data_IF_805021702085
#
_entry.id   IF_805021702085
#
_cell.length_a   1.000
_cell.length_b   1.000
_cell.length_c   1.000
_cell.angle_alpha   90.00
_cell.angle_beta   90.00
_cell.angle_gamma   90.00
#
_symmetry.space_group_name_H-M   'P 1'
#
loop_
_entity.id
_entity.type
_entity.pdbx_description
1 polymer ?
#
# COMPACT_ATOMS: atom_id res chain seq x y z
N UNK A 1 13.12 -57.58 -8.70
CA UNK A 1 12.78 -56.55 -10.44
C UNK A 1 12.31 -55.66 -10.28
N UNK A 2 13.36 -54.81 -10.32
CA UNK A 2 12.85 -53.26 -10.43
C UNK A 2 11.96 -52.98 -12.16
N UNK A 3 10.67 -53.14 -12.07
CA UNK A 3 10.39 -52.70 -13.25
C UNK A 3 9.78 -51.13 -12.98
N UNK A 4 10.94 -50.47 -13.01
CA UNK A 4 10.64 -49.18 -13.17
C UNK A 4 10.13 -48.41 -14.51
N UNK A 5 9.06 -48.80 -14.06
CA UNK A 5 7.40 -48.16 -14.55
C UNK A 5 6.61 -47.13 -14.82
N UNK A 6 7.82 -46.16 -14.00
CA UNK A 6 7.73 -44.66 -13.62
C UNK A 6 7.64 -44.19 -15.17
N UNK A 7 7.09 -43.14 -15.09
CA UNK A 7 7.39 -41.78 -16.72
C UNK A 7 7.84 -40.58 -15.06
N UNK A 8 8.44 -39.94 -15.74
CA UNK A 8 8.87 -38.27 -15.27
C UNK A 8 8.54 -37.47 -16.49
N UNK A 9 7.51 -37.04 -15.58
CA UNK A 9 6.90 -35.29 -16.57
C UNK A 9 7.17 -34.08 -15.93
N UNK A 10 7.24 -33.31 -17.17
CA UNK A 10 7.78 -31.75 -16.31
C UNK A 10 5.61 -31.06 -17.11
N UNK A 11 5.76 -30.25 -16.31
CA UNK A 11 4.34 -30.02 -16.36
C UNK A 11 4.28 -28.67 -15.84
N UNK A 12 3.39 -27.46 -16.64
CA UNK A 12 3.27 -26.52 -16.67
C UNK A 12 1.88 -25.97 -16.79
N UNK A 13 1.64 -24.92 -15.75
CA UNK A 13 0.40 -24.00 -16.17
C UNK A 13 0.22 -23.17 -17.21
N UNK A 14 -0.95 -23.62 -18.29
CA UNK A 14 -2.09 -22.83 -19.17
C UNK A 14 -1.88 -21.14 -18.72
N UNK A 15 -1.50 -19.69 -19.32
CA UNK A 15 -2.15 -18.90 -18.94
C UNK A 15 -0.99 -18.10 -17.92
N UNK A 16 -0.36 -18.97 -17.17
CA UNK A 16 1.04 -17.94 -16.32
C UNK A 16 2.50 -18.19 -16.97
N UNK A 17 2.91 -17.15 -17.66
CA UNK A 17 3.67 -16.43 -18.47
C UNK A 17 5.14 -17.13 -17.63
N UNK A 18 5.14 -16.98 -16.02
CA UNK A 18 6.47 -16.80 -15.23
C UNK A 18 5.95 -18.28 -14.29
N UNK A 19 5.23 -18.74 -14.20
CA UNK A 19 5.12 -19.84 -13.50
C UNK A 19 6.23 -20.95 -14.29
N UNK A 20 6.88 -21.65 -12.78
CA UNK A 20 7.86 -22.40 -12.95
C UNK A 20 7.38 -23.74 -13.20
N UNK A 21 8.14 -24.47 -14.49
CA UNK A 21 8.07 -26.00 -14.82
C UNK A 21 8.28 -26.61 -13.83
N UNK A 22 7.62 -27.62 -12.91
CA UNK A 22 7.43 -28.24 -12.18
C UNK A 22 7.58 -30.19 -12.78
N UNK A 23 8.54 -31.11 -11.85
CA UNK A 23 8.53 -32.04 -12.33
C UNK A 23 7.15 -33.24 -11.44
N UNK A 24 6.99 -34.08 -12.28
CA UNK A 24 5.77 -35.45 -11.49
C UNK A 24 6.30 -36.61 -12.40
N UNK A 25 5.96 -37.74 -11.17
CA UNK A 25 6.52 -38.69 -11.32
C UNK A 25 5.43 -39.82 -11.39
N UNK A 26 5.09 -40.43 -12.01
CA UNK A 26 3.93 -41.59 -11.91
C UNK A 26 3.91 -42.55 -12.75
N UNK A 27 3.39 -43.86 -12.05
CA UNK A 27 3.39 -44.98 -12.90
C UNK A 27 2.84 -45.18 -14.30
N UNK A 28 3.39 -45.63 -15.37
CA UNK A 28 2.79 -44.96 -16.78
C UNK A 28 1.03 -46.31 -16.73
N UNK A 29 0.96 -47.17 -16.47
CA UNK A 29 -0.42 -47.68 -15.85
C UNK A 29 -1.04 -47.64 -14.90
N UNK A 30 -1.10 -46.32 -14.52
CA UNK A 30 -2.21 -44.83 -13.79
C UNK A 30 -3.03 -44.62 -14.83
N UNK A 31 -3.93 -43.93 -14.20
CA UNK A 31 -4.85 -43.72 -15.07
C UNK A 31 -4.58 -41.77 -15.57
N UNK A 32 -5.18 -41.60 -16.24
CA UNK A 32 -5.28 -39.80 -16.42
C UNK A 32 -5.75 -39.23 -14.82
N UNK A 33 -6.86 -39.80 -14.29
CA UNK A 33 -7.63 -39.35 -13.12
C UNK A 33 -6.03 -38.97 -12.29
N UNK A 34 -5.30 -40.34 -11.81
CA UNK A 34 -4.05 -40.24 -10.90
C UNK A 34 -3.25 -39.14 -11.24
N UNK A 35 -3.25 -39.06 -12.56
CA UNK A 35 -2.15 -37.79 -13.37
C UNK A 35 -2.64 -36.83 -12.35
N UNK A 36 -3.83 -36.09 -12.85
CA UNK A 36 -4.20 -35.08 -12.08
C UNK A 36 -4.06 -34.82 -10.83
N UNK A 37 -3.98 -35.75 -9.98
CA UNK A 37 -4.21 -35.77 -8.71
C UNK A 37 -2.92 -35.34 -8.14
N UNK A 38 -1.81 -35.92 -9.07
CA UNK A 38 -0.46 -35.96 -8.59
C UNK A 38 -0.19 -34.57 -9.33
N UNK A 39 0.00 -34.19 -10.16
CA UNK A 39 -0.09 -32.57 -10.60
C UNK A 39 -0.72 -31.94 -9.46
N UNK A 40 -1.95 -31.78 -8.97
CA UNK A 40 -2.48 -30.75 -8.05
C UNK A 40 -1.73 -30.81 -6.68
N UNK A 41 -1.61 -31.95 -5.98
CA UNK A 41 -0.42 -32.51 -5.42
C UNK A 41 1.10 -31.35 -5.13
N UNK A 42 1.71 -31.50 -6.60
CA UNK A 42 2.90 -31.17 -6.84
C UNK A 42 3.00 -29.36 -6.87
N UNK A 43 2.02 -29.03 -7.28
CA UNK A 43 2.15 -27.47 -7.29
C UNK A 43 0.69 -26.80 -6.63
N UNK A 44 0.02 -27.44 -5.13
CA UNK A 44 -1.04 -27.06 -4.60
C UNK A 44 -1.30 -25.57 -4.95
N UNK A 45 -0.30 -24.33 -4.43
CA UNK A 45 -0.38 -23.28 -4.73
C UNK A 45 -1.08 -22.78 -5.94
N UNK A 46 -0.53 -22.85 -7.16
CA UNK A 46 -1.33 -22.68 -8.56
C UNK A 46 -2.29 -23.46 -8.78
N UNK A 47 -3.09 -24.59 -7.47
CA UNK A 47 -3.91 -24.77 -8.02
C UNK A 47 -5.33 -24.38 -6.82
N UNK A 48 -4.66 -23.65 -5.94
CA UNK A 48 -5.87 -23.17 -4.84
C UNK A 48 -7.05 -22.84 -5.48
N UNK A 49 -8.11 -23.46 -4.71
CA UNK A 49 -9.57 -23.51 -5.26
C UNK A 49 -10.04 -24.39 -5.85
N UNK A 50 -9.02 -25.28 -7.05
CA UNK A 50 -9.21 -25.93 -8.02
C UNK A 50 -9.30 -27.14 -7.17
N UNK A 51 -10.46 -28.76 -7.79
CA UNK A 51 -10.24 -29.92 -6.99
C UNK A 51 -9.06 -30.33 -8.21
N UNK A 52 -8.61 -31.44 -8.55
CA UNK A 52 -7.80 -32.10 -9.45
C UNK A 52 -8.74 -32.68 -10.28
N UNK A 53 -9.75 -32.90 -10.01
CA UNK A 53 -10.63 -33.80 -10.91
C UNK A 53 -11.42 -32.32 -11.89
N UNK A 54 -11.47 -31.82 -11.80
CA UNK A 54 -11.82 -30.06 -12.66
C UNK A 54 -10.45 -30.06 -13.67
N UNK A 55 -9.01 -30.31 -13.55
CA UNK A 55 -7.66 -29.81 -14.23
C UNK A 55 -8.17 -30.60 -15.50
N UNK A 56 -8.03 -29.52 -16.46
CA UNK A 56 -7.82 -30.64 -18.06
C UNK A 56 -6.11 -30.35 -17.98
N UNK A 57 -5.74 -31.63 -18.89
CA UNK A 57 -4.01 -31.49 -19.56
C UNK A 57 -3.89 -32.07 -20.72
N UNK A 58 -3.14 -31.46 -21.37
CA UNK A 58 -2.94 -31.22 -22.33
C UNK A 58 -1.44 -31.66 -22.50
N UNK A 59 -1.21 -33.07 -23.47
CA UNK A 59 0.20 -33.45 -23.97
C UNK A 59 1.06 -32.72 -24.89
N UNK A 60 2.01 -32.31 -24.60
CA UNK A 60 2.32 -31.43 -25.40
C UNK A 60 4.24 -32.00 -25.92
N UNK A 61 4.63 -31.57 -26.51
CA UNK A 61 6.31 -31.68 -27.05
C UNK A 61 6.61 -30.25 -27.37
N UNK A 62 7.54 -29.35 -26.22
CA UNK A 62 7.98 -28.16 -26.28
C UNK A 62 9.44 -28.27 -25.64
N UNK A 63 10.00 -28.05 -27.00
CA UNK A 63 11.71 -28.42 -26.40
C UNK A 63 11.77 -26.54 -25.42
N UNK A 64 12.62 -26.62 -24.32
CA UNK A 64 12.61 -25.62 -23.51
C UNK A 64 14.21 -25.20 -23.43
N UNK A 65 15.11 -25.84 -24.31
CA UNK A 65 16.56 -25.51 -24.19
C UNK A 65 16.93 -24.59 -25.59
N UNK A 66 16.38 -24.47 -26.47
CA UNK A 66 16.18 -23.41 -27.01
C UNK A 66 15.10 -22.96 -27.79
N UNK A 67 15.28 -21.54 -28.79
CA UNK A 67 14.06 -20.66 -28.72
C UNK A 67 13.33 -21.45 -30.14
N UNK A 68 12.55 -21.97 -29.87
CA UNK A 68 11.63 -22.52 -30.96
C UNK A 68 9.94 -21.84 -30.80
N UNK A 69 8.99 -21.76 -32.19
CA UNK A 69 7.66 -21.06 -32.60
C UNK A 69 7.29 -21.36 -31.22
N UNK A 70 6.77 -23.01 -30.60
CA UNK A 70 5.96 -23.01 -29.97
C UNK A 70 6.53 -22.53 -28.67
N UNK A 71 7.60 -22.30 -28.15
CA UNK A 71 8.53 -21.97 -26.83
C UNK A 71 7.97 -20.19 -27.08
N UNK A 72 8.37 -19.59 -28.09
CA UNK A 72 7.59 -18.59 -28.41
C UNK A 72 5.89 -18.10 -28.04
N UNK A 73 5.51 -18.06 -28.66
CA UNK A 73 3.83 -18.66 -28.44
C UNK A 73 3.59 -18.92 -27.57
N UNK A 74 4.14 -19.93 -26.77
CA UNK A 74 3.18 -20.22 -25.32
C UNK A 74 4.21 -19.16 -24.55
N UNK A 75 5.10 -18.64 -24.69
CA UNK A 75 6.04 -17.49 -23.73
C UNK A 75 5.47 -16.15 -23.63
N UNK A 76 4.85 -15.37 -25.03
CA UNK A 76 4.62 -14.02 -25.38
C UNK A 76 2.44 -14.07 -25.32
N UNK A 77 2.31 -15.57 -25.86
CA UNK A 77 0.30 -15.22 -25.63
C UNK A 77 0.30 -16.51 -24.51
N UNK A 78 -0.54 -15.48 -23.64
CA UNK A 78 -1.14 -16.16 -22.39
C UNK A 78 -2.24 -17.26 -22.80
N UNK A 79 -2.90 -16.53 -23.69
CA UNK A 79 -4.20 -17.14 -24.09
C UNK A 79 -3.91 -18.43 -25.93
N UNK A 80 -2.68 -18.47 -25.83
CA UNK A 80 -2.12 -19.41 -27.03
C UNK A 80 -3.00 -20.77 -26.87
N UNK A 81 -3.63 -21.35 -28.46
CA UNK A 81 -4.23 -22.06 -28.79
C UNK A 81 -3.82 -23.55 -28.63
N UNK A 82 -3.91 -24.03 -27.40
CA UNK A 82 -2.69 -25.35 -27.37
C UNK A 82 -2.94 -26.38 -28.34
N UNK A 83 -3.93 -26.81 -28.71
CA UNK A 83 -4.20 -28.27 -29.76
C UNK A 83 -3.66 -27.24 -31.19
N UNK A 84 -4.15 -26.24 -31.51
CA UNK A 84 -3.34 -25.36 -32.86
C UNK A 84 -2.26 -25.06 -32.99
N UNK A 85 -1.68 -24.11 -31.78
CA UNK A 85 -0.72 -23.56 -31.66
C UNK A 85 0.61 -24.65 -31.18
N UNK A 86 0.50 -25.03 -30.03
CA UNK A 86 1.33 -25.91 -29.72
C UNK A 86 1.23 -27.53 -29.79
N UNK A 87 0.86 -27.70 -30.64
CA UNK A 87 0.11 -29.17 -31.07
C UNK A 87 -0.06 -30.34 -30.21
N UNK A 88 -0.91 -29.39 -29.33
CA UNK A 88 -1.37 -30.16 -27.94
C UNK A 88 -2.54 -31.03 -28.42
N UNK A 89 -2.08 -32.27 -27.59
CA UNK A 89 -3.37 -33.51 -27.64
C UNK A 89 -3.66 -33.77 -26.38
N UNK A 90 -5.10 -33.27 -25.73
CA UNK A 90 -6.07 -33.43 -25.26
C UNK A 90 -6.16 -34.96 -24.08
N UNK A 91 -5.73 -35.21 -23.83
CA UNK A 91 -5.88 -36.90 -22.26
C UNK A 91 -7.31 -36.96 -21.78
N UNK A 92 -8.06 -38.07 -22.36
CA UNK A 92 -9.05 -38.36 -21.73
C UNK A 92 -8.79 -39.13 -20.27
N UNK A 93 -10.10 -39.25 -19.97
CA UNK A 93 -9.72 -39.93 -18.35
C UNK A 93 -9.79 -40.97 -18.10
N UNK A 94 -10.22 -41.48 -19.12
CA UNK A 94 -10.24 -43.14 -19.42
C UNK A 94 -8.64 -43.91 -20.21
N UNK A 95 -8.14 -42.95 -20.42
CA UNK A 95 -6.86 -43.04 -20.82
C UNK A 95 -5.95 -43.68 -19.81
N UNK A 96 -4.74 -44.73 -19.99
CA UNK A 96 -3.67 -44.39 -18.77
C UNK A 96 -2.80 -43.37 -19.28
N UNK A 97 -1.74 -43.44 -18.57
CA UNK A 97 -0.27 -42.53 -18.78
C UNK A 97 0.19 -43.37 -19.94
N UNK A 98 0.36 -44.61 -20.20
CA UNK A 98 0.75 -45.34 -21.38
C UNK A 98 0.69 -44.84 -22.49
N UNK A 99 -0.66 -44.85 -22.67
CA UNK A 99 -1.62 -44.58 -23.68
C UNK A 99 -1.75 -43.44 -24.47
N UNK A 100 -1.29 -42.25 -23.81
CA UNK A 100 -1.18 -40.95 -24.04
C UNK A 100 0.31 -40.24 -24.13
N UNK A 101 1.60 -40.68 -23.57
CA UNK A 101 2.62 -40.51 -23.15
C UNK A 101 3.41 -42.10 -23.84
N UNK A 102 2.98 -42.66 -23.97
CA UNK A 102 3.99 -43.82 -24.81
C UNK A 102 4.54 -44.69 -24.03
N UNK A 103 5.28 -45.69 -24.16
CA UNK A 103 6.50 -46.60 -23.42
C UNK A 103 7.33 -46.36 -23.75
N UNK A 104 7.94 -45.48 -24.69
CA UNK A 104 9.38 -44.94 -24.54
C UNK A 104 9.66 -43.86 -24.21
N UNK A 105 10.92 -43.73 -23.77
CA UNK A 105 11.76 -42.51 -22.87
C UNK A 105 11.18 -41.03 -23.83
N UNK A 106 10.46 -40.04 -22.86
CA UNK A 106 10.04 -38.94 -23.31
C UNK A 106 11.61 -37.79 -23.45
N UNK A 107 11.75 -37.00 -24.23
CA UNK A 107 12.94 -36.01 -24.64
C UNK A 107 12.96 -34.99 -22.96
N UNK A 108 14.23 -35.12 -22.84
CA UNK A 108 14.82 -34.51 -21.55
C UNK A 108 14.94 -32.87 -21.98
N UNK A 109 14.28 -32.40 -20.82
CA UNK A 109 13.90 -30.86 -21.14
C UNK A 109 12.81 -30.30 -21.87
N UNK A 110 12.35 -30.90 -22.11
CA UNK A 110 10.64 -30.61 -22.54
C UNK A 110 9.61 -30.29 -21.93
N UNK A 111 8.91 -29.36 -21.71
CA UNK A 111 7.33 -29.38 -21.12
C UNK A 111 6.52 -30.42 -21.85
N UNK A 112 6.57 -31.46 -21.12
CA UNK A 112 5.47 -32.80 -21.38
C UNK A 112 3.99 -32.51 -20.87
N UNK A 113 3.31 -31.83 -20.61
CA UNK A 113 2.00 -31.46 -19.93
C UNK A 113 1.91 -30.25 -19.95
N UNK A 114 0.84 -29.46 -20.53
CA UNK A 114 0.39 -28.25 -20.31
C UNK A 114 -1.22 -28.79 -19.31
N UNK A 115 -0.79 -28.00 -18.15
CA UNK A 115 -2.13 -28.00 -17.27
C UNK A 115 -3.30 -27.02 -17.41
N UNK A 116 -4.89 -26.90 -17.76
CA UNK A 116 -5.35 -26.03 -17.67
C UNK A 116 -6.23 -26.32 -16.51
N UNK A 117 -6.60 -24.85 -16.14
CA UNK A 117 -7.75 -24.78 -14.80
C UNK A 117 -9.00 -24.59 -15.83
N UNK A 118 -9.57 -24.97 -15.17
CA UNK A 118 -11.29 -24.62 -16.17
C UNK A 118 -11.30 -22.97 -16.18
N UNK A 119 -11.92 -22.22 -17.42
CA UNK A 119 -12.45 -21.16 -16.93
C UNK A 119 -13.45 -21.29 -16.21
N UNK A 120 -12.87 -20.06 -15.33
CA UNK A 120 -13.80 -19.48 -14.77
C UNK A 120 -15.36 -18.82 -14.81
N UNK A 121 -16.16 -19.98 -15.69
CA UNK A 121 -16.95 -19.86 -16.40
C UNK A 121 -18.05 -21.00 -15.68
N UNK A 122 -18.04 -20.70 -14.17
CA UNK A 122 -19.68 -21.75 -13.63
C UNK A 122 -20.71 -20.82 -13.53
N UNK A 123 -21.65 -21.23 -14.58
CA UNK A 123 -23.00 -20.13 -14.29
C UNK A 123 -23.66 -20.82 -13.42
N UNK A 124 -23.37 -22.18 -12.46
CA UNK A 124 -24.07 -22.94 -11.75
C UNK A 124 -23.90 -22.24 -10.38
N UNK A 125 -22.71 -21.48 -10.05
CA UNK A 125 -22.33 -21.04 -8.66
C UNK A 125 -22.88 -19.37 -8.55
N UNK A 126 -23.28 -18.49 -10.20
CA UNK A 126 -23.04 -17.50 -10.12
C UNK A 126 -25.17 -17.23 -10.11
N UNK A 127 -25.48 -18.25 -10.60
CA UNK A 127 -27.14 -18.52 -10.57
C UNK A 127 -27.77 -18.64 -8.89
N UNK A 128 -27.47 -18.93 -8.24
CA UNK A 128 -27.60 -19.23 -6.46
C UNK A 128 -26.71 -17.85 -6.03
N UNK A 129 -26.17 -17.00 -6.33
CA UNK A 129 -25.28 -16.36 -5.49
C UNK A 129 -26.36 -15.12 -4.91
N UNK A 130 -26.95 -14.84 -3.76
CA UNK A 130 -27.55 -14.10 -2.89
C UNK A 130 -27.04 -12.61 -4.01
N UNK A 131 -27.88 -11.55 -4.20
CA UNK A 131 -27.13 -9.88 -5.32
C UNK A 131 -27.13 -9.56 -4.12
N UNK A 132 -27.53 -8.98 -3.08
CA UNK A 132 -26.96 -8.36 -1.96
C UNK A 132 -25.39 -9.11 -1.03
N UNK A 133 -24.65 -8.26 -1.38
CA UNK A 133 -23.72 -9.27 -0.66
C UNK A 133 -22.83 -7.55 -0.06
N UNK A 134 -21.41 -8.23 1.07
CA UNK A 134 -20.92 -7.28 1.58
C UNK A 134 -19.30 -7.47 1.76
N UNK A 135 -18.84 -6.18 1.10
CA UNK A 135 -17.64 -6.16 1.00
C UNK A 135 -16.69 -5.40 1.66
N UNK A 136 -15.72 -5.41 2.33
CA UNK A 136 -14.89 -3.97 3.00
C UNK A 136 -13.72 -3.63 1.88
N UNK A 137 -13.75 -2.30 1.51
CA UNK A 137 -13.48 -1.72 0.60
C UNK A 137 -12.49 -0.68 1.21
N UNK A 138 -11.30 -0.97 1.19
CA UNK A 138 -9.97 -0.22 1.19
C UNK A 138 -9.62 0.77 -0.08
N UNK A 139 -9.68 2.03 0.87
CA UNK A 139 -9.73 3.41 -0.09
C UNK A 139 -8.35 4.01 -0.12
N UNK A 140 -7.53 3.60 -1.13
CA UNK A 140 -6.02 4.16 -0.96
C UNK A 140 -6.25 5.28 -1.96
N UNK A 141 -5.13 6.42 -1.61
CA UNK A 141 -4.10 6.01 -0.49
C UNK A 141 -4.07 6.54 1.46
N UNK A 142 -5.28 7.07 1.52
CA UNK A 142 -5.25 6.66 3.03
C UNK A 142 -5.95 5.76 3.57
N UNK A 143 -6.01 4.80 2.96
CA UNK A 143 -5.97 3.16 3.28
C UNK A 143 -7.26 2.85 4.64
N UNK A 144 -8.37 3.65 4.58
CA UNK A 144 -9.78 3.92 4.89
C UNK A 144 -10.14 2.77 4.37
N UNK A 145 -10.90 1.92 5.59
CA UNK A 145 -11.74 0.83 5.45
C UNK A 145 -13.21 0.72 5.70
N UNK A 146 -13.91 0.89 4.83
CA UNK A 146 -15.46 0.53 4.74
C UNK A 146 -16.08 -0.80 4.66
N UNK A 147 -17.14 -0.62 4.96
CA UNK A 147 -18.61 -2.04 4.98
C UNK A 147 -19.20 -1.43 3.99
N UNK A 148 -19.13 -2.31 2.76
CA UNK A 148 -19.91 -1.70 1.35
C UNK A 148 -20.86 -2.69 1.17
N UNK A 149 -22.30 -2.77 1.77
CA UNK A 149 -23.18 -3.90 0.88
C UNK A 149 -24.04 -3.12 -0.48
N UNK A 150 -24.08 -3.65 -0.92
CA UNK A 150 -23.98 -3.99 -2.56
C UNK A 150 -25.21 -4.75 -3.16
N UNK A 151 -25.98 -4.22 -4.18
CA UNK A 151 -26.13 -5.29 -5.10
C UNK A 151 -25.46 -5.71 -6.11
N UNK A 152 -24.39 -6.59 -6.65
CA UNK A 152 -23.34 -7.31 -7.37
C UNK A 152 -24.41 -7.27 -8.76
N UNK A 153 -25.58 -7.09 -8.81
CA UNK A 153 -25.96 -7.43 -10.23
C UNK A 153 -26.61 -6.08 -10.69
N UNK A 154 -26.73 -4.96 -9.66
CA UNK A 154 -26.46 -3.84 -10.20
C UNK A 154 -26.11 -2.42 -10.33
N UNK A 155 -25.07 -3.23 -9.59
CA UNK A 155 -24.40 -2.11 -8.93
C UNK A 155 -23.40 -1.25 -10.27
N UNK A 156 -23.42 -0.03 -9.93
CA UNK A 156 -22.57 0.65 -10.94
C UNK A 156 -21.17 1.18 -10.55
N UNK A 157 -20.25 1.94 -11.35
CA UNK A 157 -18.94 2.44 -10.65
C UNK A 157 -19.57 4.06 -10.11
N UNK A 158 -20.48 4.77 -10.51
CA UNK A 158 -21.04 5.56 -9.53
C UNK A 158 -21.65 5.79 -8.11
N UNK A 159 -21.99 4.45 -7.73
CA UNK A 159 -22.34 3.87 -6.31
C UNK A 159 -21.64 3.94 -5.92
N UNK A 160 -20.22 3.43 -6.12
CA UNK A 160 -18.77 2.70 -5.50
C UNK A 160 -18.16 4.54 -5.44
N UNK A 161 -18.29 5.11 -6.12
CA UNK A 161 -17.67 6.85 -6.46
C UNK A 161 -18.53 7.73 -5.18
N UNK A 162 -19.82 7.27 -4.69
CA UNK A 162 -20.65 8.13 -4.02
C UNK A 162 -20.75 7.60 -2.89
N UNK A 163 -19.96 6.52 -2.41
CA UNK A 163 -19.81 5.21 -1.46
C UNK A 163 -18.46 5.76 -0.94
N UNK A 164 -17.44 6.38 -1.64
CA UNK A 164 -16.05 6.87 -1.37
C UNK A 164 -15.87 8.55 -1.30
N UNK A 165 -17.07 9.02 -2.08
CA UNK A 165 -16.91 10.37 -1.84
C UNK A 165 -17.53 11.02 -0.37
N UNK A 166 -18.28 10.18 0.35
CA UNK A 166 -18.37 10.31 1.69
C UNK A 166 -17.35 10.14 2.46
N UNK A 167 -16.12 9.35 2.52
CA UNK A 167 -15.25 8.94 3.21
C UNK A 167 -13.82 9.67 2.43
N UNK A 168 -14.23 10.45 1.62
CA UNK A 168 -13.06 11.42 0.89
C UNK A 168 -13.52 12.53 0.45
N UNK A 169 -14.20 13.13 0.90
CA UNK A 169 -14.86 14.59 0.71
C UNK A 169 -14.11 15.27 -0.21
N UNK A 170 -12.89 15.32 0.23
CA UNK A 170 -11.88 16.54 -0.87
C UNK A 170 -11.79 15.97 -2.27
N UNK A 171 -12.16 14.93 -2.86
CA UNK A 171 -12.13 14.53 -3.56
C UNK A 171 -13.00 15.50 -5.02
N UNK A 172 -13.96 16.16 -4.53
CA UNK A 172 -15.05 16.27 -5.41
C UNK A 172 -14.74 17.53 -6.47
N UNK A 173 -13.42 17.96 -6.18
CA UNK A 173 -12.94 18.89 -7.04
C UNK A 173 -11.79 18.24 -8.28
N UNK A 174 -11.78 17.03 -8.48
CA UNK A 174 -10.73 16.32 -9.44
C UNK A 174 -11.88 15.48 -10.14
N UNK A 175 -12.48 16.02 -11.73
CA UNK A 175 -13.24 15.53 -12.54
C UNK A 175 -12.43 14.77 -13.49
N UNK A 176 -11.02 14.24 -12.76
CA UNK A 176 -10.36 13.35 -13.82
C UNK A 176 -9.58 12.25 -13.48
N UNK A 177 -9.42 11.69 -11.65
CA UNK A 177 -8.77 10.82 -11.80
C UNK A 177 -9.35 9.57 -11.85
N UNK A 178 -9.48 8.76 -13.46
CA UNK A 178 -9.93 7.15 -12.82
C UNK A 178 -9.61 6.72 -11.51
N UNK A 179 -10.59 5.98 -10.75
CA UNK A 179 -10.12 5.17 -9.78
C UNK A 179 -9.42 3.99 -10.75
N UNK A 180 -8.14 3.67 -10.42
CA UNK A 180 -7.85 2.21 -11.00
C UNK A 180 -7.91 1.32 -9.46
N UNK A 181 -9.57 0.91 -9.93
CA UNK A 181 -9.62 -0.58 -8.39
C UNK A 181 -8.93 -1.60 -8.43
N UNK A 182 -8.08 -1.41 -7.71
CA UNK A 182 -7.11 -2.42 -7.94
C UNK A 182 -7.75 -3.75 -6.87
N UNK A 183 -8.47 -4.98 -7.30
CA UNK A 183 -9.15 -5.87 -6.55
C UNK A 183 -8.14 -6.91 -6.03
N UNK A 184 -7.25 -6.78 -4.77
CA UNK A 184 -6.50 -7.44 -4.38
C UNK A 184 -6.99 -9.08 -3.66
N UNK A 185 -7.47 -9.97 -4.40
CA UNK A 185 -7.37 -11.37 -3.86
C UNK A 185 -6.58 -11.64 -4.67
N UNK A 186 -5.48 -12.56 -4.28
CA UNK A 186 -4.65 -13.54 -5.00
C UNK A 186 -4.89 -14.60 -6.06
N UNK A 187 -4.63 -14.45 -7.74
CA UNK A 187 -3.60 -13.70 -8.14
C UNK A 187 -3.55 -12.36 -9.20
N UNK A 188 -4.63 -11.39 -9.08
CA UNK A 188 -4.41 -9.91 -10.04
C UNK A 188 -4.80 -9.17 -9.93
N UNK A 189 -4.51 -8.06 -10.34
CA UNK A 189 -4.77 -6.43 -10.47
C UNK A 189 -5.83 -6.75 -11.48
N UNK A 190 -7.21 -6.88 -11.64
CA UNK A 190 -8.07 -6.31 -12.31
C UNK A 190 -8.33 -4.73 -12.17
N UNK A 191 -8.20 -4.07 -13.57
CA UNK A 191 -8.24 -2.98 -14.40
C UNK A 191 -10.03 -2.86 -14.11
N UNK A 192 -10.98 -2.53 -13.47
CA UNK A 192 -12.15 -2.25 -13.85
C UNK A 192 -12.59 -1.02 -14.27
N UNK A 193 -12.79 -0.81 -15.81
CA UNK A 193 -13.00 0.35 -16.80
C UNK A 193 -14.81 0.80 -16.87
N UNK A 194 -15.31 -0.14 -16.43
CA UNK A 194 -16.82 -0.15 -16.71
C UNK A 194 -17.91 -0.79 -15.52
N UNK A 195 -19.44 -0.69 -15.56
CA UNK A 195 -19.75 -1.40 -14.82
C UNK A 195 -20.20 -2.92 -14.55
N UNK A 196 -19.58 -3.42 -15.85
CA UNK A 196 -20.15 -4.61 -16.07
C UNK A 196 -18.82 -5.22 -15.57
N UNK A 197 -17.97 -5.20 -16.10
CA UNK A 197 -16.32 -5.12 -15.05
C UNK A 197 -16.50 -5.27 -13.75
N UNK A 198 -16.80 -4.45 -13.12
CA UNK A 198 -17.19 -4.16 -11.85
C UNK A 198 -18.30 -5.55 -11.31
N UNK A 199 -19.49 -5.50 -11.65
CA UNK A 199 -20.37 -6.45 -11.33
C UNK A 199 -19.61 -7.68 -11.99
N UNK A 200 -19.31 -7.84 -12.98
CA UNK A 200 -17.99 -9.60 -12.94
C UNK A 200 -16.92 -9.33 -11.57
N UNK A 201 -16.61 -8.44 -11.43
CA UNK A 201 -15.65 -8.54 -10.68
C UNK A 201 -15.70 -9.20 -9.28
N UNK A 202 -16.74 -8.50 -8.40
CA UNK A 202 -17.39 -8.33 -7.86
C UNK A 202 -17.97 -9.81 -7.32
N UNK A 203 -19.07 -10.61 -8.46
CA UNK A 203 -19.73 -11.58 -8.46
C UNK A 203 -18.26 -12.96 -7.99
N UNK A 204 -17.37 -12.72 -8.78
CA UNK A 204 -16.13 -13.52 -8.80
C UNK A 204 -15.76 -13.58 -7.25
N UNK A 205 -15.73 -12.65 -6.93
CA UNK A 205 -15.27 -12.65 -5.19
C UNK A 205 -16.38 -12.85 -4.58
N UNK A 206 -17.15 -12.83 -4.60
CA UNK A 206 -18.57 -12.99 -3.74
C UNK A 206 -18.02 -14.79 -4.01
N UNK A 207 -18.22 -15.37 -5.09
CA UNK A 207 -18.39 -17.22 -6.10
C UNK A 207 -16.86 -17.85 -4.86
N UNK A 208 -16.19 -16.10 -4.53
CA UNK A 208 -14.48 -16.95 -4.27
C UNK A 208 -13.87 -16.92 -2.71
N UNK A 209 -15.60 -16.31 -2.41
CA UNK A 209 -15.61 -15.77 -0.40
C UNK A 209 -14.68 -14.45 0.07
N UNK A 210 -14.10 -13.78 -0.92
CA UNK A 210 -13.21 -13.01 -1.15
C UNK A 210 -14.17 -11.84 -0.55
N UNK A 211 -14.26 -11.05 0.65
CA UNK A 211 -15.44 -10.00 0.93
C UNK A 211 -14.12 -8.87 1.16
N UNK A 212 -12.82 -8.97 0.65
CA UNK A 212 -12.18 -7.52 0.68
C UNK A 212 -11.23 -7.18 -0.54
N UNK A 213 -11.74 -5.78 -0.57
CA UNK A 213 -10.87 -5.39 -2.19
C UNK A 213 -10.61 -3.89 -1.95
N UNK A 214 -9.37 -3.43 -3.12
CA UNK A 214 -8.62 -2.36 -2.44
C UNK A 214 -8.89 -0.95 -4.05
N UNK A 215 -9.44 -0.17 -3.61
CA UNK A 215 -9.84 1.11 -4.21
C UNK A 215 -8.32 1.79 -4.47
N UNK A 216 -7.42 2.11 -5.66
CA UNK A 216 -6.51 3.23 -5.74
C UNK A 216 -6.85 4.02 -6.49
N UNK A 217 -7.19 5.57 -5.67
CA UNK A 217 -7.34 6.73 -6.35
C UNK A 217 -6.10 7.38 -7.43
N UNK A 218 -6.31 7.58 -8.37
CA UNK A 218 -4.86 7.94 -8.74
C UNK A 218 -5.00 9.59 -8.56
N UNK A 219 -4.73 10.30 -6.89
CA UNK A 219 -4.46 11.87 -6.75
C UNK A 219 -3.15 11.92 -7.08
N UNK A 220 -3.25 13.52 -7.10
CA UNK A 220 -1.80 14.25 -6.77
C UNK A 220 -1.38 13.95 -5.48
N UNK A 221 -2.02 13.34 -4.52
CA UNK A 221 -1.95 12.86 -3.04
C UNK A 221 -0.79 11.94 -3.07
N UNK A 222 0.23 11.75 -1.91
CA UNK A 222 1.34 10.99 -1.56
C UNK A 222 1.52 10.96 -0.56
N UNK A 223 2.47 9.97 -0.24
CA UNK A 223 2.73 9.26 1.27
C UNK A 223 3.76 10.74 1.76
N UNK A 224 3.24 10.82 2.72
CA UNK A 224 4.59 12.34 3.30
C UNK A 224 5.77 12.20 3.11
N UNK A 225 6.44 10.90 3.05
CA UNK A 225 7.66 10.46 3.17
C UNK A 225 7.92 10.27 2.06
N UNK A 226 7.33 10.32 0.54
CA UNK A 226 7.51 9.63 -0.65
C UNK A 226 7.49 11.23 -1.37
N UNK A 227 7.24 12.60 -1.02
CA UNK A 227 7.38 13.50 -1.55
C UNK A 227 8.84 13.99 -1.50
N UNK A 228 9.32 14.61 -2.75
CA UNK A 228 10.51 14.95 -2.96
C UNK A 228 10.56 16.36 -2.57
N UNK A 229 12.09 17.05 -2.73
CA UNK A 229 12.25 18.59 -1.97
C UNK A 229 11.72 19.34 -3.14
N UNK A 230 12.15 18.95 -4.45
CA UNK A 230 12.01 19.74 -5.69
C UNK A 230 10.09 19.67 -6.08
N UNK A 231 9.65 18.58 -5.91
CA UNK A 231 7.96 18.48 -5.79
C UNK A 231 7.15 19.41 -4.78
N UNK A 232 7.87 19.68 -3.22
CA UNK A 232 7.30 20.45 -2.58
C UNK A 232 7.60 22.11 -3.15
N UNK A 233 8.86 22.06 -3.45
CA UNK A 233 9.21 23.48 -4.07
C UNK A 233 8.03 24.07 -4.89
N UNK A 234 8.33 23.15 -5.94
CA UNK A 234 7.22 23.45 -7.34
C UNK A 234 5.52 23.25 -7.03
N UNK A 235 5.28 22.29 -6.52
CA UNK A 235 3.87 21.97 -6.61
C UNK A 235 3.04 22.24 -5.50
N UNK A 236 3.73 22.82 -3.97
CA UNK A 236 3.23 23.32 -3.07
C UNK A 236 3.62 24.54 -2.47
N UNK A 237 4.92 24.79 -2.53
CA UNK A 237 5.06 26.36 -2.24
C UNK A 237 4.91 27.48 -3.28
N UNK A 238 4.93 26.89 -4.96
CA UNK A 238 5.27 27.50 -6.18
C UNK A 238 6.02 28.03 -6.33
N UNK A 239 7.62 27.69 -5.93
CA UNK A 239 8.91 28.43 -6.09
C UNK A 239 10.13 28.35 -6.86
N UNK A 240 10.82 28.74 -7.36
CA UNK A 240 11.81 28.42 -8.76
C UNK A 240 13.20 28.25 -7.44
N UNK A 241 12.91 27.36 -6.92
CA UNK A 241 14.03 27.23 -6.25
C UNK A 241 14.49 25.21 -6.85
N UNK A 242 16.01 25.23 -6.49
CA UNK A 242 16.56 24.20 -6.85
C UNK A 242 16.65 23.25 -5.39
N UNK A 243 16.15 23.78 -4.40
CA UNK A 243 16.93 23.19 -2.95
C UNK A 243 16.07 24.27 -1.77
N UNK A 244 15.92 23.34 -0.53
CA UNK A 244 14.82 23.76 0.64
C UNK A 244 15.79 24.64 0.91
N UNK A 245 17.36 24.71 1.26
CA UNK A 245 18.31 25.66 1.79
C UNK A 245 17.64 27.15 1.40
N UNK A 246 17.43 27.08 0.50
CA UNK A 246 17.15 28.41 -0.29
C UNK A 246 15.82 29.17 -0.02
N UNK A 247 15.13 28.14 1.30
CA UNK A 247 13.67 29.17 1.91
C UNK A 247 14.41 30.15 2.74
N UNK A 248 13.30 31.37 3.05
CA UNK A 248 13.68 32.02 4.23
C UNK A 248 13.57 31.85 5.80
N UNK A 249 15.14 32.04 6.36
CA UNK A 249 15.05 31.58 7.22
C UNK A 249 14.38 32.51 8.31
N UNK A 250 13.67 31.50 9.50
CA UNK A 250 13.07 32.17 10.65
C UNK A 250 13.25 32.33 11.82
N UNK A 251 13.19 34.43 11.68
CA UNK A 251 14.07 35.06 12.78
C UNK A 251 13.39 34.54 14.35
N UNK A 252 13.71 33.49 15.17
CA UNK A 252 13.18 32.96 16.09
C UNK A 252 13.66 33.97 17.37
N UNK A 253 14.70 35.30 17.14
CA UNK A 253 14.65 36.52 17.94
C UNK A 253 13.34 37.54 18.09
N UNK A 254 13.05 37.54 16.43
CA UNK A 254 11.86 38.65 16.88
C UNK A 254 10.20 37.80 16.92
N UNK A 255 10.26 36.27 16.72
CA UNK A 255 9.32 35.89 17.57
C UNK A 255 9.41 35.63 18.87
N UNK A 256 10.54 35.78 19.31
CA UNK A 256 10.72 36.10 21.01
C UNK A 256 10.02 37.02 21.42
N UNK A 257 10.37 38.25 20.54
CA UNK A 257 10.59 39.90 20.76
C UNK A 257 9.21 39.90 21.28
N UNK A 258 8.06 39.07 19.83
CA UNK A 258 6.28 39.56 19.69
C UNK A 258 5.70 39.22 21.24
N UNK A 259 6.14 38.11 21.78
CA UNK A 259 5.63 37.44 23.04
C UNK A 259 5.34 38.34 24.52
N UNK A 260 3.81 38.54 24.78
CA UNK A 260 3.33 39.33 25.97
C UNK A 260 4.50 39.32 27.09
N UNK A 261 4.71 39.87 27.79
CA UNK A 261 5.67 40.72 29.12
C UNK A 261 5.40 39.20 29.83
N UNK A 262 3.93 38.70 30.57
CA UNK A 262 4.03 37.72 31.04
C UNK A 262 4.37 36.69 30.34
N UNK A 263 4.15 36.20 29.19
CA UNK A 263 4.60 35.18 28.63
C UNK A 263 6.11 34.74 28.64
N UNK A 264 6.97 35.93 28.72
CA UNK A 264 8.31 35.87 28.52
C UNK A 264 8.74 35.91 30.52
N UNK A 265 8.07 36.29 31.02
CA UNK A 265 8.46 36.16 32.38
C UNK A 265 8.43 34.65 32.64
N UNK A 266 6.72 33.70 32.48
CA UNK A 266 6.63 32.75 32.56
C UNK A 266 7.59 31.84 31.85
N UNK A 267 8.15 31.12 30.45
CA UNK A 267 9.24 31.10 29.59
C UNK A 267 10.62 31.28 30.37
N UNK A 268 10.87 32.50 31.24
CA UNK A 268 12.76 33.03 31.46
C UNK A 268 12.40 32.55 32.95
N UNK A 269 11.40 32.13 33.71
CA UNK A 269 11.43 31.68 34.97
C UNK A 269 11.71 30.07 35.35
N UNK A 270 13.32 29.82 35.39
CA UNK A 270 13.97 29.10 35.52
C UNK A 270 13.80 28.64 36.63
N UNK A 271 12.95 27.41 36.95
CA UNK A 271 12.83 26.01 37.61
C UNK A 271 14.15 25.60 37.15
N UNK A 272 15.18 25.95 38.40
CA UNK A 272 16.46 24.97 38.34
C UNK A 272 16.13 23.61 38.57
N UNK A 273 15.38 23.35 39.36
CA UNK A 273 15.25 22.02 40.12
C UNK A 273 14.52 21.12 38.88
N UNK A 274 13.87 21.70 37.67
CA UNK A 274 12.82 20.80 36.86
C UNK A 274 13.77 20.77 35.69
N UNK A 275 15.00 21.80 35.52
CA UNK A 275 15.77 21.86 34.41
C UNK A 275 16.86 20.77 34.50
N UNK A 276 17.08 20.65 36.20
CA UNK A 276 18.05 19.08 36.25
C UNK A 276 17.82 18.28 36.14
N UNK A 277 16.47 18.20 36.54
CA UNK A 277 15.67 16.78 36.85
C UNK A 277 15.58 16.10 34.85
N UNK A 278 15.30 17.45 34.14
CA UNK A 278 15.16 16.83 32.60
C UNK A 278 16.41 16.93 32.29
N UNK A 279 17.78 17.43 32.78
CA UNK A 279 18.98 16.84 32.00
C UNK A 279 19.29 15.89 32.95
N UNK A 280 18.87 15.40 33.74
CA UNK A 280 19.32 13.72 34.30
C UNK A 280 18.71 12.60 33.67
N UNK A 281 17.63 12.83 33.15
CA UNK A 281 16.76 12.11 32.27
C UNK A 281 17.78 11.65 31.30
N UNK A 282 17.83 13.21 29.94
CA UNK A 282 18.49 12.96 28.78
C UNK A 282 20.09 11.86 29.56
N UNK A 283 20.65 12.68 30.11
CA UNK A 283 21.87 11.73 30.27
C UNK A 283 21.49 10.01 30.84
N UNK A 284 20.71 9.94 31.47
CA UNK A 284 20.10 8.31 31.49
C UNK A 284 19.86 7.94 30.13
N UNK A 285 19.20 8.38 29.39
CA UNK A 285 18.95 7.72 28.04
C UNK A 285 20.03 7.74 27.58
N UNK A 286 20.79 8.58 27.15
CA UNK A 286 21.97 8.14 26.68
C UNK A 286 22.82 7.51 27.07
N UNK A 287 23.04 7.10 28.40
CA UNK A 287 23.78 6.20 28.93
C UNK A 287 23.52 4.83 29.09
N UNK A 288 22.02 5.06 28.97
CA UNK A 288 21.83 3.33 28.64
C UNK A 288 22.29 2.69 27.17
N UNK A 289 21.69 3.66 26.12
CA UNK A 289 22.37 3.80 24.54
C UNK A 289 23.67 3.84 24.19
N UNK A 290 24.19 3.96 25.40
CA UNK A 290 25.72 4.16 25.35
C UNK A 290 26.58 5.06 24.45
N UNK A 291 25.54 6.08 24.35
CA UNK A 291 25.88 7.32 23.39
C UNK A 291 24.71 7.18 21.92
N UNK A 292 24.43 6.41 21.77
CA UNK A 292 23.82 6.12 20.41
C UNK A 292 22.48 6.24 20.50
N UNK A 293 21.96 7.42 20.70
CA UNK A 293 21.15 8.07 20.69
C UNK A 293 20.07 8.83 19.51
N UNK A 294 20.45 8.57 17.93
CA UNK A 294 20.15 9.07 16.74
C UNK A 294 20.52 7.97 15.49
N UNK A 295 21.20 6.52 16.15
CA UNK A 295 21.24 5.61 14.94
C UNK A 295 20.06 5.51 14.48
N UNK A 296 18.91 5.42 14.94
CA UNK A 296 17.72 5.01 14.15
C UNK A 296 16.40 5.74 14.57
N UNK A 297 15.62 5.62 14.04
CA UNK A 297 13.77 6.46 14.70
C UNK A 297 13.75 5.86 15.83
N UNK A 298 13.91 4.51 16.33
CA UNK A 298 13.85 4.08 17.45
C UNK A 298 14.38 4.52 18.68
N UNK A 299 15.32 4.94 18.16
CA UNK A 299 16.91 5.46 19.36
C UNK A 299 16.25 7.32 19.32
N UNK A 300 16.52 7.51 18.24
CA UNK A 300 15.88 8.84 18.40
C UNK A 300 14.57 9.65 19.20
N UNK A 301 13.44 8.72 18.93
CA UNK A 301 12.49 9.04 19.85
C UNK A 301 12.59 9.06 20.99
N UNK A 302 13.73 8.08 21.60
CA UNK A 302 13.53 8.13 23.09
C UNK A 302 14.34 9.43 23.33
N UNK A 303 14.85 10.22 22.69
CA UNK A 303 15.49 11.74 22.67
C UNK A 303 14.99 12.61 22.56
N UNK A 304 13.92 12.38 21.93
CA UNK A 304 12.82 13.72 21.51
C UNK A 304 11.73 13.33 22.07
N UNK A 305 11.04 12.46 22.88
CA UNK A 305 10.15 12.69 23.62
C UNK A 305 10.20 13.63 25.22
N UNK A 306 11.13 13.33 25.57
CA UNK A 306 11.40 14.36 26.66
C UNK A 306 11.08 15.45 26.59
N UNK A 307 11.57 16.20 24.85
CA UNK A 307 11.69 17.21 25.27
C UNK A 307 10.40 17.90 25.12
N UNK A 308 9.78 17.00 23.92
CA UNK A 308 7.93 17.13 23.59
C UNK A 308 7.34 17.40 24.58
N UNK A 309 7.54 16.09 25.78
CA UNK A 309 6.76 16.06 26.80
C UNK A 309 6.81 17.12 27.90
N UNK A 310 8.32 17.94 28.42
CA UNK A 310 8.56 18.69 29.16
C UNK A 310 7.97 19.91 28.54
N UNK A 311 8.04 20.50 27.30
CA UNK A 311 7.60 21.78 26.79
C UNK A 311 6.06 21.22 26.57
N UNK A 312 4.87 20.70 26.54
CA UNK A 312 3.81 20.20 26.84
C UNK A 312 3.26 20.68 28.05
N UNK A 313 4.04 19.86 28.79
CA UNK A 313 3.68 19.35 30.64
C UNK A 313 3.96 21.44 30.65
N UNK A 314 5.37 21.86 30.90
CA UNK A 314 5.30 23.40 31.08
C UNK A 314 3.99 24.27 30.56
N UNK A 315 3.22 24.07 29.09
CA UNK A 315 2.62 24.99 28.79
C UNK A 315 1.04 24.79 29.11
N UNK A 316 1.02 23.50 29.93
CA UNK A 316 -0.77 23.19 30.23
C UNK A 316 -0.93 23.84 31.39
N UNK A 317 -0.19 24.56 32.39
CA UNK A 317 -1.24 25.49 32.90
C UNK A 317 -1.59 26.91 32.63
N UNK A 318 -1.07 27.36 31.36
CA UNK A 318 -1.44 28.36 30.54
C UNK A 318 -2.69 28.02 29.80
N UNK A 319 -2.18 26.40 28.91
CA UNK A 319 -3.20 25.61 28.02
C UNK A 319 -3.92 24.45 28.13
N UNK A 320 -4.85 24.36 29.34
CA UNK A 320 -5.19 23.75 30.17
C UNK A 320 -5.57 22.54 29.03
N UNK A 321 -6.16 22.65 27.93
CA UNK A 321 -6.87 22.14 26.55
C UNK A 321 -5.62 21.20 25.64
N UNK A 322 -4.59 22.11 25.95
CA UNK A 322 -3.09 21.26 25.35
C UNK A 322 -2.76 19.74 25.97
N UNK A 323 -2.62 18.68 24.39
CA UNK A 323 -1.87 17.31 24.64
C UNK A 323 -1.35 16.62 23.48
N UNK A 324 -0.42 16.10 23.70
CA UNK A 324 0.01 15.73 22.73
C UNK A 324 -0.02 14.24 22.40
N UNK A 325 -0.47 14.35 20.54
CA UNK A 325 -0.81 13.06 19.90
C UNK A 325 0.34 12.37 19.29
N UNK A 326 0.26 11.14 19.13
CA UNK A 326 1.59 10.07 18.19
C UNK A 326 0.77 9.40 17.56
N UNK A 327 1.34 9.06 16.39
CA UNK A 327 1.33 7.97 15.52
C UNK A 327 -0.20 8.23 15.20
N UNK A 328 -0.43 9.34 14.95
CA UNK A 328 -2.23 10.18 14.51
C UNK A 328 -2.45 9.90 13.22
N UNK A 329 -3.15 9.26 12.06
CA UNK A 329 -3.56 9.36 11.08
C UNK A 329 -3.84 10.58 10.14
N UNK A 330 -3.14 11.32 9.10
CA UNK A 330 -3.55 12.79 8.85
C UNK A 330 -3.57 12.65 7.45
N UNK A 331 -4.27 13.29 6.92
CA UNK A 331 -4.41 13.35 5.42
C UNK A 331 -5.44 14.79 4.90
N UNK A 332 -4.83 15.33 3.75
CA UNK A 332 -5.19 16.45 3.26
C UNK A 332 -4.95 16.10 1.67
N UNK A 333 -5.31 17.00 0.64
CA UNK A 333 -5.38 17.00 -0.94
C UNK A 333 -3.96 16.38 -1.51
N UNK A 334 -2.91 16.96 -1.00
CA UNK A 334 -1.46 16.81 -1.57
C UNK A 334 -1.13 15.33 -0.96
N UNK A 335 -1.16 15.24 0.97
CA UNK A 335 -0.60 14.36 1.29
C UNK A 335 -1.28 13.44 2.25
N UNK A 336 -0.55 12.57 2.67
CA UNK A 336 -1.11 11.31 3.81
C UNK A 336 -0.33 10.48 4.32
N UNK A 337 -0.56 10.23 5.68
CA UNK A 337 0.19 9.39 6.13
C UNK A 337 0.04 9.44 8.12
N UNK A 338 0.73 9.06 8.51
CA UNK A 338 0.84 9.47 10.36
C UNK A 338 1.78 10.40 10.36
N UNK A 339 1.12 10.94 11.78
CA UNK A 339 2.07 12.41 12.33
C UNK A 339 2.67 11.79 13.21
N UNK A 340 3.93 11.78 13.17
CA UNK A 340 5.07 11.16 14.74
C UNK A 340 4.41 11.51 15.60
N UNK A 341 4.59 13.08 15.21
CA UNK A 341 3.83 13.60 16.90
C UNK A 341 2.87 14.94 16.59
N UNK A 342 2.23 14.98 17.10
CA UNK A 342 1.19 16.86 16.93
C UNK A 342 0.89 17.36 18.30
N UNK A 343 0.83 18.15 18.93
CA UNK A 343 1.03 19.26 19.96
C UNK A 343 -0.45 19.32 19.61
N UNK A 344 -1.25 19.47 19.91
CA UNK A 344 -3.09 19.46 19.98
C UNK A 344 -3.22 21.01 20.86
N UNK A 345 -3.63 22.28 20.36
CA UNK A 345 -4.24 23.12 21.64
C UNK A 345 -5.28 23.88 21.17
N UNK A 346 -6.79 24.01 21.62
CA UNK A 346 -8.08 24.29 20.83
C UNK A 346 -7.90 23.90 19.39
N UNK A 347 -7.86 25.08 18.48
CA UNK A 347 -8.29 24.37 17.22
C UNK A 347 -6.78 24.01 16.17
N UNK A 348 -5.62 24.64 17.14
CA UNK A 348 -4.27 24.60 16.61
C UNK A 348 -3.74 23.23 16.58
N UNK A 349 -2.68 22.74 15.69
CA UNK A 349 -1.75 21.50 16.18
C UNK A 349 -0.58 22.52 15.63
N UNK A 350 0.64 21.89 16.62
CA UNK A 350 2.54 21.96 15.87
C UNK A 350 2.32 20.45 15.60
N UNK A 351 2.87 20.43 14.66
CA UNK A 351 3.32 19.00 14.03
C UNK A 351 4.92 19.11 13.99
N UNK A 352 5.46 17.41 14.94
CA UNK A 352 6.69 17.65 14.88
C UNK A 352 6.60 15.98 14.03
N UNK A 353 7.52 16.40 13.10
CA UNK A 353 8.50 15.10 12.61
C UNK A 353 9.37 14.72 12.61
N UNK A 354 9.80 13.38 13.04
CA UNK A 354 11.05 12.80 12.86
C UNK A 354 11.83 12.32 12.09
N UNK A 355 12.79 13.21 12.43
CA UNK A 355 13.98 12.41 10.96
C UNK A 355 15.02 12.15 11.01
N UNK A 356 15.46 11.17 10.23
CA UNK A 356 16.61 10.34 10.18
C UNK A 356 17.69 11.54 10.72
N UNK A 357 19.33 10.90 11.19
CA UNK A 357 20.12 12.10 11.57
C UNK A 357 20.76 12.99 10.34
N UNK A 358 21.31 11.85 9.47
CA UNK A 358 22.12 12.68 8.18
C UNK A 358 20.27 12.68 6.92
N UNK A 359 19.58 13.16 7.06
CA UNK A 359 18.34 13.53 6.69
C UNK A 359 17.56 14.35 7.07
N UNK A 360 18.03 15.64 7.48
CA UNK A 360 16.86 16.27 8.36
C UNK A 360 16.51 16.94 7.10
N UNK A 361 16.43 17.40 6.18
CA UNK A 361 15.95 17.93 4.62
C UNK A 361 14.94 16.80 4.13
N UNK A 362 15.09 15.47 4.17
CA UNK A 362 13.59 14.74 4.03
C UNK A 362 12.74 14.99 5.07
N UNK A 363 13.30 14.99 6.22
CA UNK A 363 12.23 15.29 7.13
C UNK A 363 11.44 17.06 6.98
N UNK A 364 12.15 17.86 6.46
CA UNK A 364 11.58 19.04 6.00
C UNK A 364 10.38 19.10 5.20
N UNK A 365 11.48 18.14 4.13
CA UNK A 365 10.07 17.94 3.33
C UNK A 365 8.81 17.18 3.59
N UNK A 366 9.00 15.99 4.28
CA UNK A 366 7.97 15.50 4.61
C UNK A 366 6.84 16.34 5.41
N UNK A 367 7.29 17.78 6.68
CA UNK A 367 6.36 18.23 7.53
C UNK A 367 5.84 19.19 6.79
N UNK A 368 6.91 20.02 5.58
CA UNK A 368 5.71 21.04 4.30
C UNK A 368 4.49 20.71 4.17
N UNK A 369 4.62 18.80 3.45
CA UNK A 369 3.12 18.77 3.25
C UNK A 369 2.60 18.21 4.52
N UNK A 370 3.37 18.05 5.54
CA UNK A 370 2.04 17.63 6.72
C UNK A 370 1.52 19.13 6.86
N UNK A 371 2.23 20.47 7.18
CA UNK A 371 1.92 21.25 6.96
C UNK A 371 0.56 22.40 5.83
N UNK A 372 1.04 22.31 5.26
CA UNK A 372 -0.30 22.42 4.25
C UNK A 372 -1.09 21.14 4.25
N UNK A 373 -1.68 20.74 4.56
CA UNK A 373 -2.26 19.47 5.00
C UNK A 373 -3.08 20.18 6.26
N UNK A 374 -2.42 20.70 6.80
CA UNK A 374 -2.59 21.25 8.35
C UNK A 374 -3.61 23.02 7.78
N UNK A 375 -2.53 23.65 6.98
CA UNK A 375 -3.50 24.78 6.19
C UNK A 375 -5.09 24.63 5.53
N UNK A 376 -4.68 23.94 4.97
CA UNK A 376 -6.13 23.37 4.23
C UNK A 376 -7.24 23.14 5.31
N UNK A 377 -7.23 22.18 6.54
CA UNK A 377 -8.09 21.96 7.36
C UNK A 377 -8.38 23.57 8.15
N UNK A 378 -7.51 24.43 8.22
CA UNK A 378 -7.60 25.66 9.05
C UNK A 378 -8.35 26.48 8.17
N UNK A 379 -8.46 25.76 7.40
CA UNK A 379 -9.81 27.01 6.06
C UNK A 379 -10.85 26.97 6.35
N UNK A 380 -11.21 25.57 6.60
CA UNK A 380 -12.45 25.23 7.03
C UNK A 380 -13.19 25.14 8.32
N UNK A 381 -12.83 26.04 8.96
CA UNK A 381 -13.53 26.70 10.05
C UNK A 381 -14.66 27.74 10.07
N UNK A 382 -15.51 27.87 10.35
CA UNK A 382 -16.11 28.65 10.67
C UNK A 382 -16.10 30.30 11.14
N UNK A 383 -16.39 30.69 10.30
CA UNK A 383 -16.70 32.82 10.83
C UNK A 383 -16.13 33.15 12.33
N UNK A 384 -16.25 32.57 13.29
CA UNK A 384 -16.17 32.84 14.64
C UNK A 384 -15.27 32.73 15.36
N UNK A 385 -14.16 31.70 15.13
CA UNK A 385 -13.25 31.44 15.49
C UNK A 385 -12.01 32.27 15.15
N UNK A 386 -10.54 32.95 16.15
CA UNK A 386 -9.56 33.64 15.61
C UNK A 386 -8.93 33.08 14.31
N UNK A 387 -8.78 33.56 13.16
CA UNK A 387 -8.17 33.09 12.12
C UNK A 387 -6.77 32.74 12.63
N UNK A 388 -6.17 31.81 12.52
CA UNK A 388 -4.48 31.57 13.37
C UNK A 388 -3.78 31.85 11.57
N UNK A 389 -3.32 33.00 11.55
CA UNK A 389 -2.52 33.25 10.30
C UNK A 389 -1.15 31.85 10.16
N UNK A 390 -1.06 31.48 10.96
CA UNK A 390 -0.17 30.48 10.48
C UNK A 390 -0.05 29.29 11.03
N UNK A 391 0.03 28.14 10.73
CA UNK A 391 0.59 26.89 10.86
C UNK A 391 2.25 26.57 11.36
N UNK A 392 2.66 25.93 12.61
CA UNK A 392 4.05 25.58 12.80
C UNK A 392 4.42 24.28 13.22
N UNK A 393 5.57 23.94 12.36
CA UNK A 393 6.24 22.66 12.32
C UNK A 393 7.75 22.37 13.11
N UNK A 394 7.83 21.39 13.90
CA UNK A 394 9.32 21.07 14.13
C UNK A 394 9.59 19.96 13.40
N UNK A 395 10.89 20.05 12.78
CA UNK A 395 11.44 18.72 12.33
C UNK A 395 12.78 18.30 13.48
N UNK A 396 13.20 17.24 13.93
CA UNK A 396 13.80 16.86 14.84
C UNK A 396 14.58 15.21 14.60
N UNK A 397 15.91 15.65 14.68
CA UNK A 397 16.95 14.39 14.37
C UNK A 397 17.01 13.82 15.54
N UNK A 398 16.58 14.21 16.54
CA UNK A 398 16.64 14.63 18.59
C UNK A 398 18.35 15.51 18.62
N UNK A 399 19.20 15.58 17.84
CA UNK A 399 20.49 16.51 17.85
C UNK A 399 20.13 17.59 17.11
N UNK A 400 19.53 18.08 15.95
CA UNK A 400 19.10 18.78 15.03
C UNK A 400 17.63 19.22 15.10
N UNK A 401 17.32 20.22 15.27
CA UNK A 401 15.93 20.35 15.56
C UNK A 401 15.61 21.95 14.72
N UNK A 402 14.44 21.64 13.58
CA UNK A 402 14.28 22.63 13.01
C UNK A 402 12.87 23.23 13.01
N UNK A 403 12.59 24.86 13.14
CA UNK A 403 11.46 25.04 13.24
C UNK A 403 10.89 25.71 12.02
N UNK A 404 9.53 25.39 12.00
CA UNK A 404 8.70 25.65 10.39
C UNK A 404 7.98 26.67 11.03
N UNK A 405 7.49 28.23 9.96
CA UNK A 405 6.44 28.55 10.06
C UNK A 405 5.83 28.43 8.00
N UNK A 406 4.77 28.27 8.42
CA UNK A 406 3.96 28.20 7.50
C UNK A 406 2.93 29.15 7.03
N UNK A 407 2.84 30.01 6.62
CA UNK A 407 1.68 31.48 6.67
C UNK A 407 1.00 31.51 5.18
N UNK A 408 -0.08 32.19 5.30
CA UNK A 408 -0.98 32.23 3.62
C UNK A 408 -1.93 30.98 3.95
N UNK A 409 -2.83 30.85 2.91
CA UNK A 409 -3.59 29.62 2.22
C UNK A 409 -2.38 28.28 1.81
N UNK A 410 -2.86 27.55 2.01
CA UNK A 410 -2.19 26.49 0.67
C UNK A 410 -1.74 27.05 -1.01
N UNK A 411 -2.70 27.72 -1.73
CA UNK A 411 -2.46 28.16 -2.76
C UNK A 411 -1.63 29.45 -2.82
N UNK A 412 -1.31 29.73 -2.04
CA UNK A 412 -0.37 31.10 -1.58
C UNK A 412 0.71 31.25 -0.49
N UNK A 413 1.17 30.58 -0.62
CA UNK A 413 1.98 30.04 1.06
C UNK A 413 3.29 30.91 1.03
N UNK A 414 3.58 31.72 2.63
CA UNK A 414 4.72 32.15 2.59
C UNK A 414 5.58 31.31 3.98
#
# INVERSE_FOLDING_TARGET
>A
MDNDNAIKLSCKVHGEPDAKVFPVKIDKNETIGTLKMEIWKANRGAFHGYDATQLDIWRVDIDYTSQNSKRTTFQNDSNADIQSALEGVRADEMDDVADVFGDGPLPKKHIHVIVVRPPVNQPSLISDLVPLQSFNVIVNPKRIAFKWPVDITTVTLQDLRDSIAVIYPEIEDIAVAMPVITVAGKPEKANIKNDSDLQVNLKIMAVAGTCTFTVTLETLAKAYGKWTAVEVLRNLLHLDFDTLDNLDKLDIENLSSSLSSEARTFLLNEDETAKKAFIENLKDIRDVFNGNVTINEATSRNFINPFIIKAVTRLQPTYPNMFLAVERAFSGSRGFGNLDYAVFFSTFAILVTEAKQYAIMAGLTQNLVQLHTASEKLKHKHDDSPVLSAVYGIVATGMTWLFVRWEGSPENPS
#
